data_IF_493622485807
#
_entry.id   IF_493622485807
#
_cell.length_a   1.000
_cell.length_b   1.000
_cell.length_c   1.000
_cell.angle_alpha   90.00
_cell.angle_beta   90.00
_cell.angle_gamma   90.00
#
_symmetry.space_group_name_H-M   'P 1'
#
loop_
_entity.id
_entity.type
_entity.pdbx_description
1 polymer ?
#
# COMPACT_ATOMS: atom_id res chain seq x y z
N UNK A 1 16.74 -7.25 25.89
CA UNK A 1 16.75 -6.64 24.59
C UNK A 1 15.90 -5.23 24.46
N UNK A 2 16.90 -4.37 23.93
CA UNK A 2 16.74 -3.06 23.38
C UNK A 2 15.04 -2.56 23.11
N UNK A 3 14.75 -3.35 22.53
CA UNK A 3 12.97 -3.55 22.05
C UNK A 3 12.73 -4.72 22.07
N UNK A 4 11.14 -4.74 22.46
CA UNK A 4 10.18 -5.88 22.57
C UNK A 4 10.13 -6.56 21.43
N UNK A 5 11.07 -7.54 20.68
CA UNK A 5 11.38 -7.72 19.14
C UNK A 5 10.68 -9.22 19.46
N UNK A 6 9.53 -9.45 18.51
CA UNK A 6 9.94 -10.90 18.32
C UNK A 6 10.65 -11.30 17.29
N UNK A 7 11.60 -12.47 16.89
CA UNK A 7 12.69 -13.27 16.95
C UNK A 7 12.12 -14.28 16.15
N UNK A 8 11.69 -14.53 14.56
CA UNK A 8 11.21 -15.53 13.55
C UNK A 8 12.66 -16.04 12.87
N UNK A 9 13.45 -17.09 13.16
CA UNK A 9 14.06 -17.68 12.78
C UNK A 9 13.95 -18.40 11.65
N UNK A 10 14.70 -18.52 10.52
CA UNK A 10 14.43 -19.72 8.92
C UNK A 10 16.24 -19.71 8.07
N UNK A 11 15.49 -20.41 6.89
CA UNK A 11 16.32 -20.89 6.78
C UNK A 11 17.44 -19.34 5.83
N UNK A 12 16.44 -18.43 5.91
CA UNK A 12 17.22 -16.99 5.27
C UNK A 12 18.62 -16.49 4.96
N UNK A 13 19.24 -15.98 4.26
CA UNK A 13 20.27 -16.05 4.31
C UNK A 13 20.83 -14.39 5.10
N UNK A 14 19.78 -13.49 5.26
CA UNK A 14 20.04 -12.29 5.36
C UNK A 14 18.93 -11.67 6.86
N UNK A 15 19.39 -10.96 7.34
CA UNK A 15 18.82 -9.98 8.80
C UNK A 15 17.42 -9.31 7.95
N UNK A 16 16.25 -9.20 8.67
CA UNK A 16 15.68 -8.29 8.49
C UNK A 16 14.67 -7.78 9.47
N UNK A 17 14.48 -6.32 10.02
CA UNK A 17 13.76 -5.85 11.09
C UNK A 17 12.10 -5.33 9.85
N UNK A 18 11.18 -5.84 10.82
CA UNK A 18 9.81 -5.02 10.11
C UNK A 18 9.22 -4.74 11.25
N UNK A 19 8.87 -3.39 11.21
CA UNK A 19 7.48 -2.83 11.86
C UNK A 19 6.09 -3.25 11.43
N UNK A 20 5.28 -3.65 12.22
CA UNK A 20 3.90 -4.69 12.25
C UNK A 20 3.06 -3.04 11.96
N UNK A 21 2.04 -3.58 11.74
CA UNK A 21 1.06 -2.20 11.47
C UNK A 21 0.38 -1.64 13.33
N UNK A 22 0.39 -2.77 14.09
CA UNK A 22 0.25 -2.58 14.95
C UNK A 22 1.40 -2.57 16.31
N UNK A 23 2.52 -1.85 15.39
CA UNK A 23 3.43 -1.35 16.44
C UNK A 23 4.39 -2.59 17.24
N UNK A 24 4.16 -3.47 16.75
CA UNK A 24 4.96 -4.56 16.82
C UNK A 24 6.50 -4.89 16.35
N UNK A 25 8.10 -5.13 16.44
CA UNK A 25 9.07 -4.95 16.38
C UNK A 25 9.01 -6.42 15.70
N UNK A 26 9.23 -7.00 14.62
CA UNK A 26 9.27 -8.39 14.11
C UNK A 26 11.06 -8.43 13.24
N UNK A 27 11.89 -8.82 13.64
CA UNK A 27 12.95 -9.30 13.25
C UNK A 27 13.26 -10.76 12.73
N UNK A 28 13.61 -11.02 11.65
CA UNK A 28 13.67 -12.08 10.64
C UNK A 28 14.93 -12.57 10.54
N UNK A 29 15.46 -13.19 11.06
CA UNK A 29 16.93 -13.63 10.85
C UNK A 29 17.34 -15.14 10.69
N UNK A 30 18.68 -15.30 10.00
CA UNK A 30 18.77 -16.78 9.84
C UNK A 30 19.27 -17.49 11.19
N UNK A 31 18.95 -19.04 11.00
CA UNK A 31 18.91 -20.24 12.01
C UNK A 31 20.38 -19.96 12.63
N UNK A 32 21.39 -19.37 11.77
CA UNK A 32 23.08 -19.69 12.37
C UNK A 32 23.34 -18.21 13.17
N UNK A 33 22.56 -16.90 13.16
CA UNK A 33 22.74 -15.66 13.83
C UNK A 33 22.33 -15.96 14.91
N UNK A 34 23.65 -15.44 15.82
CA UNK A 34 23.50 -15.55 17.19
C UNK A 34 22.74 -14.38 17.69
N UNK A 35 21.96 -14.22 18.71
CA UNK A 35 21.40 -13.14 19.70
C UNK A 35 22.22 -12.30 19.56
N UNK A 36 23.28 -11.81 19.55
CA UNK A 36 24.11 -10.98 20.16
C UNK A 36 24.18 -9.73 18.75
N UNK A 37 24.25 -10.76 17.62
CA UNK A 37 24.86 -10.36 16.13
C UNK A 37 23.40 -9.58 15.56
N UNK A 38 22.13 -10.25 16.21
CA UNK A 38 20.61 -9.54 16.34
C UNK A 38 20.52 -8.28 17.08
N UNK A 39 20.98 -8.71 18.10
CA UNK A 39 20.78 -6.95 18.77
C UNK A 39 21.98 -5.94 18.23
N UNK A 40 23.19 -6.44 17.74
CA UNK A 40 23.98 -4.81 17.57
C UNK A 40 22.97 -4.78 15.90
N UNK A 41 22.89 -5.40 15.08
CA UNK A 41 21.75 -5.46 14.66
C UNK A 41 20.57 -4.43 14.68
N UNK A 42 19.74 -4.53 15.76
CA UNK A 42 18.70 -3.90 16.53
C UNK A 42 19.03 -2.32 16.74
N UNK A 43 20.24 -2.80 16.93
CA UNK A 43 20.70 -1.56 17.76
C UNK A 43 21.56 -0.12 16.61
N UNK A 44 22.22 -0.90 15.48
CA UNK A 44 22.54 -0.07 14.39
C UNK A 44 21.10 0.50 13.53
N UNK A 45 19.82 -0.18 14.14
CA UNK A 45 18.59 0.52 13.08
C UNK A 45 17.75 0.92 14.52
N UNK A 46 18.18 1.65 15.34
CA UNK A 46 17.49 2.01 16.73
C UNK A 46 16.76 3.35 16.00
N UNK A 47 17.62 4.27 15.45
CA UNK A 47 16.97 5.70 14.71
C UNK A 47 15.54 5.36 14.07
N UNK A 48 16.18 4.59 12.90
CA UNK A 48 14.95 3.89 12.26
C UNK A 48 13.62 3.36 12.35
N UNK A 49 13.72 2.52 13.65
CA UNK A 49 13.11 1.40 14.49
C UNK A 49 11.98 2.76 14.99
N UNK A 50 12.47 4.05 16.11
CA UNK A 50 11.90 4.71 16.71
C UNK A 50 10.97 5.70 15.98
N UNK A 51 11.72 5.82 14.93
CA UNK A 51 10.73 7.04 13.74
C UNK A 51 9.82 6.13 13.35
N UNK A 52 9.66 4.85 12.92
CA UNK A 52 8.34 3.76 12.58
C UNK A 52 7.64 3.71 13.78
N UNK A 53 8.30 3.15 15.15
CA UNK A 53 7.48 2.71 15.89
C UNK A 53 6.26 4.28 16.31
N UNK A 54 6.88 5.47 16.06
CA UNK A 54 6.07 6.87 16.45
C UNK A 54 5.32 7.11 15.75
N UNK A 55 4.94 6.47 14.17
CA UNK A 55 4.17 6.74 13.04
C UNK A 55 3.45 5.59 13.10
N UNK A 56 3.39 4.29 13.96
CA UNK A 56 2.68 3.12 13.97
C UNK A 56 1.76 3.32 14.73
N UNK A 57 1.67 4.42 16.06
CA UNK A 57 0.93 4.65 16.88
C UNK A 57 -0.67 4.39 15.68
N UNK A 58 -1.87 4.00 16.06
CA UNK A 58 -2.90 4.10 15.33
C UNK A 58 -3.40 5.23 15.10
N UNK A 59 -3.52 5.93 13.89
CA UNK A 59 -3.96 7.54 14.28
C UNK A 59 -5.67 7.35 13.99
N UNK A 60 -6.00 6.36 13.65
CA UNK A 60 -7.69 5.89 13.59
C UNK A 60 -7.86 5.05 14.54
N UNK A 61 -9.33 4.99 15.02
CA UNK A 61 -9.64 3.36 15.04
C UNK A 61 -10.16 2.16 13.93
N UNK A 62 -9.81 0.78 14.75
CA UNK A 62 -10.65 0.31 13.15
C UNK A 62 -11.41 0.22 13.04
N UNK A 63 -11.81 -0.42 11.71
CA UNK A 63 -12.75 0.04 11.06
C UNK A 63 -13.90 -1.15 11.60
N UNK A 64 -15.65 -0.92 11.73
CA UNK A 64 -16.51 -1.80 12.17
C UNK A 64 -16.80 -2.25 10.69
N UNK A 65 -17.59 -3.43 10.96
CA UNK A 65 -17.94 -4.22 10.00
C UNK A 65 -18.61 -3.66 9.08
N UNK A 66 -19.97 -2.58 9.54
CA UNK A 66 -20.60 -1.89 9.10
C UNK A 66 -20.30 -0.46 8.31
N UNK A 67 -19.07 0.03 9.17
CA UNK A 67 -18.40 0.71 7.62
C UNK A 67 -17.66 0.13 6.90
N UNK A 68 -17.17 -1.12 7.16
CA UNK A 68 -16.50 -1.36 6.11
C UNK A 68 -17.91 -1.82 4.78
N UNK A 69 -18.87 -2.36 5.14
CA UNK A 69 -19.91 -2.75 4.58
C UNK A 69 -20.56 -1.32 3.60
N UNK A 70 -20.55 0.09 4.11
CA UNK A 70 -20.92 1.26 3.82
C UNK A 70 -19.75 1.70 2.50
N UNK A 71 -18.20 1.66 3.23
CA UNK A 71 -17.14 1.93 2.45
C UNK A 71 -16.90 1.27 0.54
N UNK A 72 -17.39 -0.13 1.13
CA UNK A 72 -17.60 -1.56 -0.25
C UNK A 72 -19.08 -1.31 -0.96
N UNK A 73 -20.22 -0.81 -0.64
CA UNK A 73 -21.02 -0.38 -1.50
C UNK A 73 -20.83 1.06 -1.93
N UNK A 74 -20.08 2.05 -1.24
CA UNK A 74 -19.94 2.99 -2.11
C UNK A 74 -18.83 2.95 -3.61
N UNK A 75 -17.98 2.14 -2.86
CA UNK A 75 -16.94 1.75 -3.95
C UNK A 75 -17.30 1.21 -5.14
N UNK A 76 -18.74 0.26 -4.96
CA UNK A 76 -19.19 -0.47 -5.55
C UNK A 76 -19.83 0.64 -6.95
N UNK A 77 -20.24 1.41 -6.53
CA UNK A 77 -20.66 2.41 -7.40
C UNK A 77 -19.71 3.59 -8.01
N UNK A 78 -19.11 3.91 -6.85
CA UNK A 78 -18.15 5.27 -7.70
C UNK A 78 -16.74 4.64 -8.25
N UNK A 79 -16.21 3.83 -7.65
CA UNK A 79 -14.98 3.18 -9.29
C UNK A 79 -15.26 2.67 -9.91
N UNK A 80 -16.02 1.62 -10.46
CA UNK A 80 -16.31 1.20 -11.84
C UNK A 80 -16.76 2.49 -12.89
N UNK A 81 -17.49 3.33 -12.64
CA UNK A 81 -17.73 4.55 -12.93
C UNK A 81 -16.37 5.64 -13.60
N UNK A 82 -15.44 5.87 -12.19
CA UNK A 82 -14.30 6.39 -12.46
C UNK A 82 -13.50 5.53 -12.94
N UNK A 83 -12.96 4.25 -13.58
CA UNK A 83 -12.13 3.62 -14.14
C UNK A 83 -12.84 3.83 -15.48
N UNK A 84 -14.26 3.82 -16.04
CA UNK A 84 -14.96 3.91 -17.21
C UNK A 84 -14.10 4.97 -17.82
N UNK A 85 -14.27 6.34 -16.95
CA UNK A 85 -13.99 7.95 -17.30
C UNK A 85 -12.74 8.48 -17.72
N UNK A 86 -11.93 7.41 -16.72
CA UNK A 86 -10.31 7.65 -16.89
C UNK A 86 -9.91 6.61 -18.12
N UNK A 87 -10.34 5.59 -17.99
CA UNK A 87 -9.94 4.78 -19.14
C UNK A 87 -10.02 5.34 -20.43
N UNK A 88 -10.82 6.31 -21.18
CA UNK A 88 -10.90 7.50 -22.18
C UNK A 88 -9.66 7.69 -22.30
N UNK A 89 -9.25 8.49 -20.94
CA UNK A 89 -8.25 9.59 -20.90
C UNK A 89 -6.68 8.93 -21.32
N UNK A 90 -6.65 8.00 -20.67
CA UNK A 90 -5.24 6.81 -20.59
C UNK A 90 -5.50 6.54 -21.96
N UNK A 91 -6.67 6.21 -22.69
CA UNK A 91 -6.82 5.38 -24.22
C UNK A 91 -6.60 4.03 -23.99
N UNK A 92 -6.88 3.44 -23.06
CA UNK A 92 -6.82 1.74 -22.75
C UNK A 92 -8.25 0.86 -22.66
N UNK A 93 -8.58 -0.22 -22.80
CA UNK A 93 -9.85 -0.84 -22.84
C UNK A 93 -9.33 -1.52 -21.19
N UNK A 94 -10.59 -1.82 -20.28
CA UNK A 94 -10.77 -2.64 -19.24
C UNK A 94 -11.65 -3.72 -19.03
N UNK A 95 -11.05 -5.09 -18.89
CA UNK A 95 -11.82 -6.08 -18.80
C UNK A 95 -12.79 -6.13 -17.83
N UNK A 96 -12.76 -6.13 -16.39
CA UNK A 96 -13.38 -6.08 -15.53
C UNK A 96 -12.68 -5.24 -14.06
N UNK A 97 -13.59 -5.01 -13.37
CA UNK A 97 -13.49 -4.12 -12.20
C UNK A 97 -13.76 -5.05 -11.23
N UNK A 98 -13.11 -5.13 -10.05
CA UNK A 98 -13.66 -5.69 -8.81
C UNK A 98 -13.01 -5.14 -7.97
N UNK A 99 -13.91 -4.88 -6.51
CA UNK A 99 -13.88 -3.60 -5.47
C UNK A 99 -13.14 -5.21 -4.42
N UNK A 100 -12.30 -4.89 -3.92
CA UNK A 100 -11.60 -5.74 -2.57
C UNK A 100 -11.50 -5.03 -1.48
N UNK A 101 -12.01 -5.89 -0.45
CA UNK A 101 -10.90 -5.01 0.91
C UNK A 101 -9.96 -6.01 1.52
N UNK A 102 -9.24 -5.05 1.14
CA UNK A 102 -7.53 -5.93 1.48
C UNK A 102 -6.21 -4.96 2.10
N UNK A 103 -5.15 -5.63 3.25
CA UNK A 103 -4.66 -4.94 3.63
C UNK A 103 -3.58 -4.11 3.38
N UNK A 104 -3.38 -5.00 1.92
CA UNK A 104 -1.92 -4.65 1.66
C UNK A 104 -1.40 -4.06 0.21
N UNK A 105 -2.65 -3.46 -0.44
CA UNK A 105 -2.67 -2.36 -1.55
C UNK A 105 -3.77 -1.66 -2.01
N UNK A 106 -3.71 -0.74 -2.78
CA UNK A 106 -4.54 0.27 -2.80
C UNK A 106 -5.49 -0.20 -4.16
N UNK A 107 -4.38 -0.72 -5.27
CA UNK A 107 -5.11 -1.67 -6.43
C UNK A 107 -4.45 -2.57 -7.18
N UNK A 108 -4.74 -3.09 -8.14
CA UNK A 108 -3.73 -3.71 -8.91
C UNK A 108 -4.41 -4.31 -10.52
N UNK A 109 -3.27 -4.32 -11.43
CA UNK A 109 -4.07 -4.71 -12.93
C UNK A 109 -3.64 -5.82 -13.54
N UNK A 110 -3.75 -6.66 -13.94
CA UNK A 110 -3.07 -7.55 -14.51
C UNK A 110 -2.94 -7.62 -16.01
N UNK A 111 -2.27 -8.36 -16.68
CA UNK A 111 -2.17 -8.42 -17.52
C UNK A 111 -3.19 -8.57 -18.80
N UNK A 112 -3.70 -9.13 -18.28
CA UNK A 112 -5.70 -9.48 -19.15
C UNK A 112 -6.40 -8.40 -18.78
N UNK A 113 -6.12 -7.11 -18.15
CA UNK A 113 -6.53 -5.85 -17.70
C UNK A 113 -8.03 -5.97 -16.49
N UNK A 114 -7.74 -6.80 -16.03
CA UNK A 114 -8.66 -6.94 -14.85
C UNK A 114 -7.92 -6.12 -13.56
N UNK A 115 -8.83 -4.95 -13.41
CA UNK A 115 -8.36 -4.08 -12.42
C UNK A 115 -8.90 -4.74 -11.08
N UNK A 116 -8.57 -4.49 -10.03
CA UNK A 116 -9.32 -4.85 -8.56
C UNK A 116 -8.60 -3.37 -7.93
N UNK A 117 -9.78 -2.79 -6.93
CA UNK A 117 -9.47 -1.54 -6.47
C UNK A 117 -10.00 -1.30 -5.20
N UNK A 118 -9.35 -1.24 -3.73
CA UNK A 118 -9.62 -1.19 -2.64
C UNK A 118 -11.18 0.07 -1.75
N UNK A 119 -11.48 -0.63 -1.43
CA UNK A 119 -12.98 0.30 -0.93
C UNK A 119 -12.51 0.98 -0.14
N UNK A 120 -11.35 1.32 1.02
CA UNK A 120 -10.71 1.97 1.28
C UNK A 120 -10.27 3.65 0.87
N UNK A 121 -10.21 3.23 -0.48
CA UNK A 121 -10.06 4.55 -1.50
C UNK A 121 -11.48 5.40 -1.19
N UNK A 122 -12.49 5.06 -0.73
CA UNK A 122 -13.56 5.90 -0.73
C UNK A 122 -13.17 6.74 1.12
N UNK A 123 -12.50 6.03 1.75
CA UNK A 123 -11.90 7.07 2.81
C UNK A 123 -10.71 8.32 2.37
N UNK A 124 -9.92 8.03 1.10
CA UNK A 124 -8.80 8.80 0.44
C UNK A 124 -9.68 10.43 -0.65
N UNK A 125 -9.00 11.32 -0.53
CA UNK A 125 -9.25 12.27 -1.37
C UNK A 125 -9.15 11.97 -2.80
N UNK A 126 -10.32 12.97 -3.30
CA UNK A 126 -10.81 12.56 -4.75
C UNK A 126 -9.83 12.48 -6.06
N UNK A 127 -9.13 13.42 -5.79
CA UNK A 127 -8.14 13.08 -6.28
C UNK A 127 -6.81 12.32 -6.55
N UNK A 128 -6.51 11.62 -5.25
CA UNK A 128 -5.75 10.13 -5.08
C UNK A 128 -6.74 9.01 -5.28
N UNK A 129 -8.06 8.67 -5.19
CA UNK A 129 -8.39 7.60 -5.90
C UNK A 129 -8.59 7.97 -7.04
N UNK A 130 -8.53 9.11 -7.98
CA UNK A 130 -8.26 9.01 -9.32
C UNK A 130 -6.81 8.76 -9.41
N UNK A 131 -6.20 9.20 -8.70
CA UNK A 131 -4.60 8.72 -9.39
C UNK A 131 -4.14 7.26 -8.75
N UNK A 132 -4.88 6.47 -7.99
CA UNK A 132 -4.66 5.25 -7.95
C UNK A 132 -5.61 4.29 -9.23
N UNK A 133 -6.50 4.90 -9.49
CA UNK A 133 -7.25 4.27 -11.07
C UNK A 133 -6.51 4.36 -11.90
N UNK A 134 -5.78 5.92 -12.55
CA UNK A 134 -4.91 6.72 -13.39
C UNK A 134 -3.82 5.38 -13.18
N UNK A 135 -3.32 4.99 -12.23
CA UNK A 135 -1.98 4.19 -11.93
C UNK A 135 -2.16 2.81 -12.63
N UNK A 136 -3.40 2.14 -12.12
CA UNK A 136 -3.40 1.00 -12.40
C UNK A 136 -4.40 0.24 -13.99
N UNK A 137 -4.67 1.88 -14.59
CA UNK A 137 -4.51 2.18 -16.13
C UNK A 137 -3.50 1.97 -17.30
N UNK A 138 -2.58 3.09 -16.04
CA UNK A 138 -1.10 2.75 -17.19
C UNK A 138 -0.53 1.14 -16.83
N UNK A 139 -0.85 0.63 -16.00
CA UNK A 139 -0.84 -1.04 -16.40
C UNK A 139 -0.96 -1.73 -17.54
N UNK A 140 -2.16 -1.15 -18.32
CA UNK A 140 -2.61 -1.62 -19.41
C UNK A 140 -1.18 -1.17 -20.72
N UNK A 141 -0.35 -0.14 -20.26
CA UNK A 141 0.16 0.13 -21.09
C UNK A 141 1.70 -0.48 -20.87
N UNK A 142 2.22 -0.34 -19.49
CA UNK A 142 3.06 -0.59 -18.97
C UNK A 142 3.06 -0.99 -17.46
N UNK A 143 3.42 -2.36 -17.85
CA UNK A 143 3.40 -3.40 -16.66
C UNK A 143 4.40 -3.38 -15.50
N UNK A 144 5.05 -2.45 -15.76
CA UNK A 144 6.67 -2.34 -14.99
C UNK A 144 6.21 -1.03 -14.33
N UNK A 145 6.65 -0.53 -13.16
CA UNK A 145 7.21 1.16 -12.96
C UNK A 145 8.40 1.48 -13.53
N UNK A 146 8.68 1.42 -14.48
CA UNK A 146 9.98 2.24 -15.60
C UNK A 146 9.43 3.40 -15.84
N UNK A 147 10.54 4.36 -16.30
CA UNK A 147 10.33 5.65 -16.63
C UNK A 147 9.28 5.70 -17.55
N UNK A 148 9.12 4.74 -18.41
CA UNK A 148 8.20 4.66 -19.61
C UNK A 148 6.64 4.56 -18.56
N UNK A 149 6.29 3.83 -17.85
CA UNK A 149 5.24 3.53 -16.69
C UNK A 149 4.98 5.18 -16.09
N UNK A 150 5.96 6.16 -15.54
CA UNK A 150 6.05 7.24 -15.04
C UNK A 150 5.60 8.25 -16.07
N UNK A 151 5.97 8.19 -16.92
CA UNK A 151 5.69 9.28 -18.23
C UNK A 151 4.17 9.49 -18.57
N UNK A 152 3.60 7.77 -18.58
CA UNK A 152 2.37 7.86 -18.63
C UNK A 152 1.54 8.30 -18.04
N UNK A 153 1.58 8.02 -16.81
CA UNK A 153 0.94 8.52 -15.45
C UNK A 153 1.34 9.91 -15.30
N UNK A 154 2.09 10.85 -15.96
CA UNK A 154 2.68 12.26 -15.80
C UNK A 154 1.81 12.67 -16.81
N UNK A 155 1.51 12.26 -18.27
CA UNK A 155 1.04 12.54 -19.10
C UNK A 155 -1.04 13.11 -19.17
N UNK A 156 -0.89 12.32 -18.27
CA UNK A 156 -2.66 11.66 -17.52
C UNK A 156 -3.17 12.90 -16.36
N UNK A 157 -1.87 12.87 -15.50
CA UNK A 157 -2.09 13.56 -13.96
C UNK A 157 -0.63 14.22 -13.74
N UNK A 158 -0.94 15.26 -14.32
CA UNK A 158 0.82 15.77 -14.08
C UNK A 158 1.55 16.17 -12.77
N UNK A 159 0.25 16.13 -11.83
CA UNK A 159 0.38 16.60 -10.49
C UNK A 159 0.65 14.67 -9.77
N UNK A 160 0.35 13.88 -10.44
CA UNK A 160 0.34 12.75 -9.58
C UNK A 160 1.47 12.30 -8.78
N UNK A 161 2.72 13.27 -8.40
CA UNK A 161 3.67 13.14 -7.72
C UNK A 161 3.12 13.47 -5.75
N UNK A 162 2.50 14.71 -5.92
CA UNK A 162 1.25 15.43 -4.85
C UNK A 162 1.10 14.42 -3.98
N UNK A 163 -0.32 13.32 -4.82
CA UNK A 163 -1.19 12.37 -4.90
C UNK A 163 -0.02 10.84 -3.61
N UNK A 164 0.74 10.79 -5.18
CA UNK A 164 1.66 9.39 -4.61
C UNK A 164 2.26 9.82 -3.27
N UNK A 165 2.88 10.87 -2.61
CA UNK A 165 3.46 11.39 -1.76
C UNK A 165 2.36 11.37 -0.42
N UNK A 166 0.90 11.77 -0.65
CA UNK A 166 -0.09 11.42 0.12
C UNK A 166 -0.31 9.99 0.21
N UNK A 167 -0.45 9.16 -0.41
CA UNK A 167 -0.89 7.88 -0.08
C UNK A 167 0.89 7.20 0.50
N UNK A 168 1.83 7.67 0.73
CA UNK A 168 3.07 6.92 1.22
C UNK A 168 2.77 7.91 2.80
N UNK A 169 1.80 8.92 2.93
CA UNK A 169 2.29 9.48 4.07
C UNK A 169 1.07 8.91 5.32
N UNK A 170 0.05 9.40 4.51
CA UNK A 170 -1.34 8.83 5.15
C UNK A 170 -2.17 7.77 5.09
N UNK A 171 -1.28 6.31 3.71
CA UNK A 171 -1.94 5.74 3.20
C UNK A 171 -2.00 4.32 4.15
N UNK A 172 -0.48 4.34 5.03
CA UNK A 172 -0.69 3.24 5.96
C UNK A 172 -1.16 2.77 7.18
N UNK A 173 -1.16 4.27 7.66
CA UNK A 173 -2.41 4.75 8.86
C UNK A 173 -3.84 3.92 8.25
N UNK A 174 -4.43 4.46 6.87
CA UNK A 174 -5.62 4.03 6.49
C UNK A 174 -5.70 2.59 6.45
N UNK A 175 -4.83 2.03 5.55
CA UNK A 175 -4.76 0.63 5.73
C UNK A 175 -4.99 -0.38 6.86
N UNK A 176 -3.97 0.34 8.05
CA UNK A 176 -3.72 -0.45 9.17
C UNK A 176 -5.48 -0.22 9.99
N UNK A 177 -6.21 0.71 9.63
CA UNK A 177 -7.73 0.75 10.35
C UNK A 177 -8.42 -0.72 9.61
N UNK A 178 -7.97 -1.76 9.02
CA UNK A 178 -8.90 -3.01 8.21
C UNK A 178 -8.46 -4.19 9.29
#
# INVERSE_FOLDING_TARGET
MLFDAEIIRSSRRTVAVQITHDGRVVVRAPLWMSGRKIEAFLESKRSWIEKHLSRTVPQFPPLTEEEIAVLMAAAKEDLPRRVERLALQVGVSVNRVTIRCQRTRWGSCSAKGNINLNCLLMICPEEVRDYVVVHELCHRREMNHSPRFWAEVERVMPDYRRHRRWLKEEGSALMGRL
#
